data_IF_334035980615
#
_entry.id   IF_334035980615
#
_cell.length_a   1.000
_cell.length_b   1.000
_cell.length_c   1.000
_cell.angle_alpha   90.00
_cell.angle_beta   90.00
_cell.angle_gamma   90.00
#
_symmetry.space_group_name_H-M   'P 1'
#
loop_
_entity.id
_entity.type
_entity.pdbx_description
1 polymer ?
#
# COMPACT_ATOMS: atom_id res chain seq x y z
N UNK A 1 33.81 32.07 2.87
CA UNK A 1 33.19 30.91 3.27
C UNK A 1 31.71 30.43 3.09
N UNK A 2 30.84 31.22 3.27
CA UNK A 2 29.61 30.84 3.09
C UNK A 2 29.08 30.52 1.56
N UNK A 3 29.56 31.01 0.76
CA UNK A 3 29.04 30.15 -0.41
C UNK A 3 30.18 28.97 -0.83
N UNK A 4 31.13 28.59 -0.16
CA UNK A 4 30.95 27.66 -0.34
C UNK A 4 29.86 26.07 0.55
N UNK A 5 29.95 26.93 1.76
CA UNK A 5 29.29 26.13 3.01
C UNK A 5 27.55 25.90 2.17
N UNK A 6 27.22 26.47 1.52
CA UNK A 6 25.89 26.48 1.05
C UNK A 6 26.15 25.67 -0.56
N UNK A 7 27.04 25.81 -1.42
CA UNK A 7 26.62 25.08 -3.24
C UNK A 7 27.29 23.77 -2.18
N UNK A 8 28.39 23.00 -1.45
CA UNK A 8 28.23 21.53 -1.38
C UNK A 8 27.35 21.09 -0.57
N UNK A 9 26.33 21.24 0.53
CA UNK A 9 25.18 20.70 0.52
C UNK A 9 23.91 21.02 -0.70
N UNK A 10 24.38 21.84 -0.75
CA UNK A 10 23.23 22.09 -2.34
C UNK A 10 23.44 21.31 -3.12
N UNK A 11 24.52 21.01 -3.86
CA UNK A 11 24.44 20.03 -4.65
C UNK A 11 24.22 18.58 -4.41
N UNK A 12 24.74 18.09 -2.89
CA UNK A 12 24.54 16.99 -2.51
C UNK A 12 22.83 16.80 -2.46
N UNK A 13 22.10 17.83 -1.77
CA UNK A 13 20.32 17.64 -1.89
C UNK A 13 19.88 17.50 -3.03
N UNK A 14 19.98 18.54 -4.08
CA UNK A 14 19.65 18.47 -5.63
C UNK A 14 20.33 16.88 -6.04
N UNK A 15 21.15 16.15 -6.14
CA UNK A 15 21.65 14.71 -6.12
C UNK A 15 20.21 13.75 -5.79
N UNK A 16 20.53 13.56 -4.64
CA UNK A 16 19.29 13.29 -3.69
C UNK A 16 18.02 13.62 -4.36
N UNK A 17 17.42 14.91 -3.84
CA UNK A 17 15.91 15.36 -4.65
C UNK A 17 15.65 14.38 -6.05
N UNK A 18 16.69 14.48 -6.99
CA UNK A 18 16.98 13.93 -8.60
C UNK A 18 16.44 12.08 -8.24
N UNK A 19 17.60 11.94 -7.71
CA UNK A 19 17.85 10.56 -7.39
C UNK A 19 15.98 10.13 -6.55
N UNK A 20 15.40 10.56 -5.92
CA UNK A 20 14.23 9.98 -5.38
C UNK A 20 13.27 10.88 -6.18
N UNK A 21 12.98 12.02 -7.07
CA UNK A 21 12.24 12.17 -7.75
C UNK A 21 11.83 11.18 -9.34
N UNK A 22 13.02 10.72 -9.96
CA UNK A 22 13.70 9.98 -10.61
C UNK A 22 12.37 8.28 -10.29
N UNK A 23 13.59 7.72 -9.17
CA UNK A 23 12.86 6.46 -8.61
C UNK A 23 11.14 6.55 -7.87
N UNK A 24 11.00 7.49 -7.46
CA UNK A 24 9.14 7.77 -7.37
C UNK A 24 8.57 7.92 -8.63
N UNK A 25 8.98 8.46 -9.72
CA UNK A 25 8.02 8.51 -11.21
C UNK A 25 8.47 6.71 -11.61
N UNK A 26 9.67 6.43 -11.55
CA UNK A 26 9.66 4.86 -12.20
C UNK A 26 8.91 4.08 -11.56
N UNK A 27 8.79 4.11 -9.99
CA UNK A 27 8.04 3.45 -9.19
C UNK A 27 6.18 3.75 -9.54
N UNK A 28 5.89 5.02 -9.72
CA UNK A 28 5.08 5.33 -9.73
C UNK A 28 3.82 4.22 -11.57
N UNK A 29 4.70 3.77 -11.88
CA UNK A 29 4.66 2.64 -13.34
C UNK A 29 3.80 1.32 -13.03
N UNK A 30 4.14 1.02 -11.80
CA UNK A 30 4.34 -0.62 -11.51
C UNK A 30 2.44 -0.84 -11.17
N UNK A 31 1.90 0.01 -10.56
CA UNK A 31 0.90 -0.37 -9.59
C UNK A 31 -0.54 -0.14 -11.47
N UNK A 32 -0.33 0.50 -11.88
CA UNK A 32 -0.88 0.61 -13.20
C UNK A 32 -0.70 -0.62 -14.19
N UNK A 33 0.56 -0.55 -14.06
CA UNK A 33 0.98 -2.17 -14.73
C UNK A 33 0.16 -3.28 -15.02
N UNK A 34 0.56 -3.61 -13.24
CA UNK A 34 0.08 -4.39 -12.66
C UNK A 34 -1.95 -4.85 -12.95
N UNK A 35 -2.28 -3.40 -12.50
CA UNK A 35 -3.78 -3.39 -12.73
C UNK A 35 -4.09 -4.09 -14.30
N UNK A 36 -2.96 -3.80 -15.09
CA UNK A 36 -3.75 -4.04 -16.52
C UNK A 36 -3.46 -5.68 -16.86
N UNK A 37 -2.15 -6.01 -16.42
CA UNK A 37 -1.68 -7.27 -16.34
C UNK A 37 -2.44 -8.10 -15.75
N UNK A 38 -2.96 -8.05 -14.11
CA UNK A 38 -3.63 -9.16 -13.58
C UNK A 38 -5.19 -9.50 -13.59
N UNK A 39 -5.18 -10.71 -14.16
CA UNK A 39 -6.75 -11.30 -14.16
C UNK A 39 -7.50 -10.58 -12.58
N UNK A 40 -8.56 -10.08 -13.29
CA UNK A 40 -9.66 -9.54 -12.49
C UNK A 40 -10.68 -10.70 -12.05
N UNK A 41 -11.37 -10.14 -10.79
CA UNK A 41 -12.63 -11.25 -10.83
C UNK A 41 -13.70 -10.45 -11.19
N UNK A 42 -14.53 -11.23 -11.66
CA UNK A 42 -15.91 -10.56 -12.26
C UNK A 42 -16.64 -9.79 -11.00
N UNK A 43 -17.81 -8.91 -11.81
CA UNK A 43 -18.42 -8.16 -10.98
C UNK A 43 -19.26 -8.73 -9.99
N UNK A 44 -19.30 -8.86 -8.61
CA UNK A 44 -20.17 -9.23 -7.93
C UNK A 44 -19.55 -10.81 -7.67
N UNK A 45 -18.38 -10.98 -7.83
CA UNK A 45 -17.86 -12.83 -7.28
C UNK A 45 -17.60 -12.52 -5.77
N UNK A 46 -18.24 -13.48 -4.99
CA UNK A 46 -18.27 -13.74 -3.61
C UNK A 46 -16.74 -14.08 -2.97
N UNK A 47 -16.30 -13.98 -1.81
CA UNK A 47 -15.01 -14.39 -1.17
C UNK A 47 -15.32 -15.69 -1.07
N UNK A 48 -16.09 -16.52 -0.06
CA UNK A 48 -16.62 -17.79 -0.52
C UNK A 48 -16.58 -19.13 -1.88
N UNK A 49 -17.24 -18.19 -3.39
CA UNK A 49 -17.28 -18.88 -4.73
C UNK A 49 -15.23 -18.77 -4.83
N UNK A 50 -14.16 -17.56 -5.00
CA UNK A 50 -13.51 -17.41 -5.09
C UNK A 50 -12.28 -18.63 -4.65
N UNK A 51 -12.96 -18.14 -2.74
CA UNK A 51 -11.87 -19.91 -2.10
C UNK A 51 -12.29 -21.03 -2.43
N UNK A 52 -13.81 -21.35 -2.80
CA UNK A 52 -13.63 -22.66 -3.32
C UNK A 52 -13.22 -23.22 -4.60
N UNK A 53 -13.18 -22.34 -5.26
CA UNK A 53 -12.68 -22.48 -6.70
C UNK A 53 -10.72 -22.54 -6.04
N UNK A 54 -10.13 -21.69 -5.51
CA UNK A 54 -8.69 -21.86 -4.86
C UNK A 54 -8.56 -23.11 -4.24
N UNK A 55 -9.43 -23.61 -3.64
CA UNK A 55 -9.71 -24.78 -2.61
C UNK A 55 -9.50 -26.24 -3.81
N UNK A 56 -10.24 -25.73 -4.48
CA UNK A 56 -10.58 -27.43 -5.55
C UNK A 56 -9.59 -27.49 -6.26
N UNK A 57 -8.58 -26.30 -6.90
CA UNK A 57 -7.40 -26.47 -7.69
C UNK A 57 -6.18 -26.46 -6.54
N UNK A 58 -6.12 -26.11 -5.66
CA UNK A 58 -4.83 -25.99 -4.64
C UNK A 58 -5.53 -27.08 -3.04
N UNK A 59 -5.65 -27.86 -2.52
CA UNK A 59 -6.15 -28.31 -1.34
C UNK A 59 -5.29 -27.84 -0.21
N UNK A 60 -4.05 -27.59 -0.19
CA UNK A 60 -3.24 -27.51 0.83
C UNK A 60 -3.42 -25.63 0.67
N UNK A 61 -4.25 -24.92 0.39
CA UNK A 61 -3.82 -23.38 0.53
C UNK A 61 -4.35 -23.07 1.78
N UNK A 62 -2.79 -21.83 1.90
CA UNK A 62 -3.15 -21.32 3.93
C UNK A 62 -3.61 -19.99 3.21
N UNK A 63 -3.41 -19.55 2.10
CA UNK A 63 -3.64 -18.04 2.27
C UNK A 63 -4.19 -17.53 0.51
N UNK A 64 -5.02 -16.80 0.81
CA UNK A 64 -5.65 -15.91 -0.29
C UNK A 64 -5.15 -14.27 0.08
N UNK A 65 -3.89 -14.00 -1.12
CA UNK A 65 -4.36 -11.79 -0.78
C UNK A 65 -4.81 -11.62 -1.56
N UNK A 66 -5.59 -10.26 -2.07
CA UNK A 66 -6.09 -9.06 -3.06
C UNK A 66 -5.60 -8.25 -2.90
N UNK A 67 -3.86 -7.71 -3.60
CA UNK A 67 -3.01 -6.39 -3.86
C UNK A 67 -4.35 -5.73 -4.36
N UNK A 68 -4.40 -4.19 -3.85
CA UNK A 68 -4.86 -3.14 -4.12
C UNK A 68 -5.14 -3.04 -6.06
N UNK A 69 -4.39 -3.39 -6.76
CA UNK A 69 -4.95 -3.66 -8.28
C UNK A 69 -5.53 -4.49 -8.06
N UNK A 70 -5.89 -5.14 -7.47
CA UNK A 70 -7.53 -6.23 -7.85
C UNK A 70 -6.62 -7.56 -8.29
N UNK A 71 -4.90 -7.80 -8.07
CA UNK A 71 -4.34 -8.95 -8.04
C UNK A 71 -4.79 -10.07 -7.21
N UNK A 72 -4.92 -11.03 -7.33
CA UNK A 72 -5.32 -12.30 -6.65
C UNK A 72 -3.87 -13.38 -6.43
N UNK A 73 -3.63 -13.54 -5.55
CA UNK A 73 -2.17 -14.78 -4.66
C UNK A 73 -2.88 -15.23 -4.09
N UNK A 74 -2.49 -16.57 -4.29
CA UNK A 74 -2.61 -17.79 -3.47
C UNK A 74 -1.43 -18.27 -2.94
N UNK A 75 -1.53 -18.91 -1.60
CA UNK A 75 -0.11 -19.52 -1.32
C UNK A 75 -0.48 -20.88 -0.55
N UNK A 76 -0.01 -21.55 -0.74
CA UNK A 76 -0.05 -23.36 -0.19
C UNK A 76 0.95 -24.06 -0.34
N UNK A 77 0.68 -25.60 0.86
CA UNK A 77 1.33 -26.53 0.90
C UNK A 77 0.97 -27.59 -0.07
N UNK A 78 1.78 -28.18 -1.30
CA UNK A 78 2.12 -29.50 -1.91
C UNK A 78 2.91 -29.96 -0.95
N UNK A 79 2.42 -31.88 -0.17
CA UNK A 79 3.35 -32.77 0.26
C UNK A 79 4.87 -31.93 1.00
N UNK A 80 4.06 -30.70 2.08
CA UNK A 80 5.31 -29.51 2.36
C UNK A 80 6.12 -28.92 1.79
N UNK A 81 5.79 -28.95 0.43
CA UNK A 81 6.66 -27.90 -0.66
C UNK A 81 5.74 -26.53 -0.62
N UNK A 82 6.59 -25.12 -0.23
CA UNK A 82 5.65 -23.95 -1.00
C UNK A 82 5.48 -23.58 -2.18
N UNK A 83 4.38 -23.01 -2.22
CA UNK A 83 3.84 -22.89 -3.41
C UNK A 83 3.27 -21.11 -3.43
N UNK A 84 3.53 -20.57 -4.44
CA UNK A 84 2.91 -19.34 -4.80
C UNK A 84 2.31 -19.04 -6.08
N UNK A 85 1.19 -18.41 -6.41
CA UNK A 85 0.99 -18.03 -8.07
C UNK A 85 -0.05 -16.60 -8.09
N UNK A 86 -0.03 -16.23 -8.83
CA UNK A 86 -1.02 -15.29 -9.33
C UNK A 86 -2.38 -16.32 -9.13
N UNK A 87 -3.67 -15.93 -9.08
CA UNK A 87 -4.55 -16.72 -9.80
C UNK A 87 -5.35 -15.91 -10.60
N UNK A 88 -6.00 -16.62 -11.67
CA UNK A 88 -7.44 -16.42 -12.25
C UNK A 88 -8.39 -16.50 -11.52
N UNK A 89 -9.10 -15.82 -10.92
CA UNK A 89 -10.28 -15.61 -10.16
C UNK A 89 -11.26 -16.60 -11.15
N UNK A 90 -11.46 -16.59 -12.59
CA UNK A 90 -12.79 -17.33 -13.01
C UNK A 90 -12.14 -18.61 -12.81
N UNK A 91 -11.00 -18.92 -12.85
CA UNK A 91 -10.91 -20.23 -12.64
C UNK A 91 -10.33 -20.73 -11.28
N UNK A 92 -9.57 -20.48 -10.86
CA UNK A 92 -9.04 -20.92 -9.27
C UNK A 92 -7.78 -21.18 -9.53
N UNK A 93 -7.09 -21.01 -11.20
CA UNK A 93 -6.07 -21.86 -11.48
C UNK A 93 -4.70 -20.50 -11.22
N UNK A 94 -3.65 -21.02 -11.02
CA UNK A 94 -2.28 -20.47 -11.39
C UNK A 94 -2.36 -19.30 -12.72
N UNK A 95 -2.26 -18.15 -12.92
CA UNK A 95 -1.68 -17.99 -14.06
C UNK A 95 -0.58 -17.18 -13.88
N UNK A 96 -0.02 -16.67 -13.19
CA UNK A 96 1.50 -16.04 -13.25
C UNK A 96 2.55 -16.61 -12.27
N UNK A 97 2.95 -16.83 -12.31
CA UNK A 97 4.17 -16.51 -11.06
C UNK A 97 3.75 -15.71 -9.25
N UNK A 98 4.22 -15.65 -8.37
CA UNK A 98 3.62 -14.88 -7.23
C UNK A 98 5.12 -14.09 -6.89
N UNK A 99 5.87 -14.19 -7.95
CA UNK A 99 7.45 -14.01 -7.09
C UNK A 99 7.03 -12.50 -7.47
N UNK A 100 8.25 -11.33 -6.68
CA UNK A 100 8.05 -9.97 -6.85
C UNK A 100 8.97 -9.83 -7.70
N UNK A 101 8.73 -8.93 -8.31
CA UNK A 101 9.29 -8.29 -9.74
C UNK A 101 10.69 -7.61 -8.68
N UNK A 102 11.89 -7.92 -9.49
CA UNK A 102 13.56 -7.87 -9.08
C UNK A 102 13.78 -6.61 -9.16
N UNK A 103 13.74 -5.44 -10.25
CA UNK A 103 13.42 -4.36 -11.14
C UNK A 103 12.64 -3.57 -10.13
N UNK A 104 11.17 -3.65 -9.85
CA UNK A 104 10.87 -3.13 -8.69
C UNK A 104 10.97 -3.17 -7.04
N UNK A 105 11.27 -4.29 -6.90
CA UNK A 105 12.11 -4.26 -5.71
C UNK A 105 13.33 -3.75 -5.41
N UNK A 106 14.35 -3.73 -6.24
CA UNK A 106 15.51 -2.50 -6.78
C UNK A 106 15.06 -1.61 -6.33
N UNK A 107 13.90 -1.02 -7.11
CA UNK A 107 13.85 0.54 -7.31
C UNK A 107 12.76 1.02 -5.93
N UNK A 108 12.37 0.21 -5.34
CA UNK A 108 11.74 0.44 -3.45
C UNK A 108 12.49 0.47 -2.72
N UNK A 109 14.03 -0.59 -2.76
CA UNK A 109 15.06 -0.23 -1.80
C UNK A 109 15.83 0.90 -1.90
N UNK A 110 15.90 1.57 -3.23
CA UNK A 110 16.75 2.70 -3.76
C UNK A 110 16.03 3.61 -3.30
N UNK A 111 14.88 4.10 -3.51
CA UNK A 111 13.48 4.92 -2.81
C UNK A 111 13.53 5.03 -1.48
N UNK A 112 13.43 4.15 -0.72
CA UNK A 112 12.87 3.97 0.26
C UNK A 112 14.09 4.16 1.50
N UNK A 113 15.13 3.55 0.85
CA UNK A 113 16.71 3.43 1.86
C UNK A 113 17.95 3.62 1.49
N UNK A 114 17.96 3.84 -0.09
CA UNK A 114 19.59 3.70 -0.71
C UNK A 114 19.96 3.28 -0.39
N UNK A 115 19.65 1.32 -0.43
CA UNK A 115 20.55 0.65 -0.03
C UNK A 115 21.02 0.70 1.72
N UNK A 116 20.43 1.68 2.39
CA UNK A 116 21.19 2.00 3.66
C UNK A 116 20.52 1.17 5.26
N UNK A 117 19.39 0.30 4.47
CA UNK A 117 18.73 0.10 5.55
C UNK A 117 17.90 0.96 6.72
N UNK A 118 17.54 0.90 7.57
CA UNK A 118 17.20 1.70 8.54
C UNK A 118 17.82 3.36 8.36
N UNK A 119 19.49 3.44 8.38
CA UNK A 119 19.80 4.65 8.39
C UNK A 119 19.51 5.16 7.21
N UNK A 120 19.52 4.69 5.96
CA UNK A 120 18.85 4.69 4.75
C UNK A 120 17.32 5.79 5.07
N UNK A 121 16.01 5.24 5.45
CA UNK A 121 15.17 5.50 5.65
C UNK A 121 15.10 6.86 6.64
N UNK A 122 15.93 6.74 7.75
CA UNK A 122 16.17 8.22 8.51
C UNK A 122 16.58 9.17 7.91
N UNK A 123 17.58 9.00 6.93
CA UNK A 123 18.13 10.51 5.79
C UNK A 123 17.05 10.87 5.20
N UNK A 124 16.25 9.73 4.59
CA UNK A 124 15.04 9.82 3.08
C UNK A 124 14.06 10.64 4.46
N UNK A 125 13.82 10.05 5.65
CA UNK A 125 12.70 10.79 6.20
C UNK A 125 13.12 12.26 6.42
N UNK A 126 14.46 12.69 6.69
CA UNK A 126 14.74 14.36 7.38
C UNK A 126 14.79 14.56 5.96
N UNK A 127 15.36 14.35 4.96
CA UNK A 127 14.73 14.61 3.20
C UNK A 127 13.59 15.09 3.07
N UNK A 128 12.47 14.28 3.39
CA UNK A 128 10.95 14.70 3.48
C UNK A 128 10.55 15.94 4.45
N UNK A 129 11.31 15.57 5.62
CA UNK A 129 11.01 16.99 6.53
C UNK A 129 11.96 18.53 5.88
N UNK A 130 12.98 18.15 5.60
CA UNK A 130 13.54 19.49 4.92
C UNK A 130 12.69 19.99 3.50
N UNK A 131 12.19 19.16 2.86
CA UNK A 131 11.41 19.55 1.86
C UNK A 131 10.06 20.02 1.80
N UNK A 132 9.45 19.18 3.11
CA UNK A 132 8.39 19.86 3.48
C UNK A 132 8.14 21.97 4.20
N UNK A 133 9.34 21.82 4.95
CA UNK A 133 9.83 22.78 5.49
C UNK A 133 10.18 23.88 4.48
N UNK A 134 11.25 23.55 3.38
CA UNK A 134 11.57 24.28 2.22
C UNK A 134 9.74 24.40 1.25
N UNK A 135 9.15 23.96 0.92
CA UNK A 135 7.40 23.78 0.35
C UNK A 135 6.68 24.77 1.22
N UNK A 136 6.28 24.58 2.41
CA UNK A 136 5.66 25.81 3.34
C UNK A 136 6.63 27.47 3.14
N UNK A 137 7.53 27.11 3.27
CA UNK A 137 8.38 28.69 3.17
C UNK A 137 8.45 29.17 1.71
N UNK A 138 8.50 28.22 0.92
CA UNK A 138 8.30 28.48 -0.28
C UNK A 138 7.02 29.17 -0.78
N UNK A 139 5.93 28.68 -0.09
CA UNK A 139 4.36 29.03 -0.23
C UNK A 139 4.53 30.79 0.32
N UNK A 140 5.25 30.91 0.97
CA UNK A 140 4.91 32.46 1.93
C UNK A 140 5.94 33.12 1.23
N UNK A 141 7.00 32.70 0.51
CA UNK A 141 7.33 33.89 -0.48
C UNK A 141 6.94 34.16 -1.94
N UNK A 142 6.38 32.97 -2.13
CA UNK A 142 5.35 33.35 -3.82
C UNK A 142 4.55 34.10 -3.03
N UNK A 143 3.94 33.95 -2.08
CA UNK A 143 2.54 34.47 -1.31
C UNK A 143 2.50 36.21 -1.24
N UNK A 144 3.84 36.23 -0.75
CA UNK A 144 4.53 37.52 -0.55
C UNK A 144 4.83 38.48 -1.56
N UNK A 145 5.41 37.79 -3.10
CA UNK A 145 5.60 37.96 -4.32
C UNK A 145 4.59 38.86 -4.93
N UNK A 146 3.62 37.80 -4.90
CA UNK A 146 2.54 37.90 -5.27
C UNK A 146 1.19 39.18 -5.21
N UNK A 147 1.75 39.86 -3.77
CA UNK A 147 0.64 40.51 -3.23
C UNK A 147 -0.52 39.63 -2.77
N UNK A 148 -0.50 38.66 -1.87
CA UNK A 148 -1.41 37.82 -0.75
C UNK A 148 -1.98 36.51 -1.84
N UNK A 149 -2.57 36.00 -1.03
CA UNK A 149 -3.27 34.28 -2.03
C UNK A 149 -4.06 34.65 -2.92
N UNK A 150 -4.68 35.77 -2.79
CA UNK A 150 -6.10 36.05 -3.90
C UNK A 150 -4.98 36.44 -5.48
N UNK A 151 -3.85 36.71 -5.30
CA UNK A 151 -3.39 36.42 -6.71
C UNK A 151 -2.19 35.61 -6.98
N UNK A 152 -2.12 34.73 -6.01
CA UNK A 152 -1.82 33.74 -6.88
C UNK A 152 -1.43 32.63 -8.11
N UNK A 153 -2.16 32.91 -8.98
CA UNK A 153 -2.30 32.48 -10.20
C UNK A 153 -2.12 34.58 -11.18
N UNK A 154 -1.82 35.32 -10.69
CA UNK A 154 -1.37 36.87 -11.56
C UNK A 154 -0.02 36.15 -12.08
N UNK A 155 0.27 37.48 -13.65
CA UNK A 155 1.03 37.04 -14.31
C UNK A 155 2.09 37.77 -13.85
N UNK A 156 2.63 37.35 -13.24
CA UNK A 156 4.03 37.23 -13.26
C UNK A 156 5.03 38.25 -13.83
N UNK A 157 5.87 39.40 -13.19
CA UNK A 157 6.71 40.49 -14.04
C UNK A 157 8.45 40.47 -13.63
N UNK A 158 9.31 40.59 -14.21
CA UNK A 158 10.54 40.66 -13.69
C UNK A 158 11.15 39.54 -15.04
N UNK A 159 12.66 39.05 -14.33
CA UNK A 159 13.53 38.92 -15.01
C UNK A 159 12.74 37.58 -15.13
N UNK A 160 13.20 36.72 -16.49
CA UNK A 160 12.85 35.35 -16.51
C UNK A 160 13.17 34.09 -15.74
N UNK A 161 14.54 34.21 -15.40
CA UNK A 161 14.48 32.88 -14.09
C UNK A 161 13.69 32.83 -12.91
N UNK A 162 13.96 34.05 -12.50
CA UNK A 162 12.76 34.34 -11.32
C UNK A 162 11.31 34.20 -11.77
N UNK A 163 10.85 34.70 -12.97
CA UNK A 163 9.67 34.33 -13.31
C UNK A 163 9.22 32.82 -13.43
N UNK A 164 10.11 31.76 -13.91
CA UNK A 164 10.10 30.74 -14.29
C UNK A 164 9.69 29.57 -13.08
N UNK A 165 10.80 29.83 -11.97
CA UNK A 165 11.26 29.76 -11.05
C UNK A 165 9.76 29.44 -9.86
N UNK A 166 9.29 30.98 -10.31
CA UNK A 166 7.77 30.41 -9.29
C UNK A 166 6.94 30.03 -10.26
N UNK A 167 6.59 30.12 -11.70
CA UNK A 167 5.47 29.41 -12.21
C UNK A 167 5.62 27.95 -12.19
N UNK A 168 7.01 27.41 -11.79
CA UNK A 168 6.86 25.86 -11.57
C UNK A 168 6.63 26.17 -10.09
N UNK A 169 6.98 26.34 -9.44
CA UNK A 169 7.15 26.32 -7.77
C UNK A 169 5.87 26.62 -7.68
N UNK A 170 4.68 27.27 -8.30
CA UNK A 170 3.02 27.44 -7.93
C UNK A 170 2.56 26.43 -8.36
N UNK A 171 3.05 25.45 -9.13
CA UNK A 171 2.36 24.23 -9.15
C UNK A 171 3.26 23.01 -8.26
N UNK A 172 4.03 22.91 -8.69
CA UNK A 172 4.95 21.87 -7.72
C UNK A 172 4.82 21.82 -6.25
N UNK A 173 4.49 22.83 -5.72
CA UNK A 173 4.53 22.88 -4.26
C UNK A 173 3.25 21.89 -3.51
N UNK A 174 2.14 21.93 -4.55
CA UNK A 174 0.86 21.05 -3.79
C UNK A 174 1.59 19.52 -3.81
N UNK A 175 2.41 18.96 -5.31
CA UNK A 175 2.95 17.60 -5.09
C UNK A 175 4.02 17.98 -4.01
N UNK A 176 4.73 18.72 -4.16
CA UNK A 176 6.34 18.79 -2.83
C UNK A 176 5.22 18.33 -1.72
N UNK A 177 4.43 19.00 -1.32
CA UNK A 177 3.97 19.04 0.03
C UNK A 177 3.73 18.26 0.58
N UNK A 178 2.36 17.29 -0.81
CA UNK A 178 1.68 15.91 -0.61
C UNK A 178 2.61 14.62 -0.36
N UNK A 179 3.57 14.66 -1.31
CA UNK A 179 4.59 14.16 -1.29
C UNK A 179 5.63 13.61 -0.27
N UNK A 180 5.99 14.59 0.10
CA UNK A 180 6.50 15.02 1.65
C UNK A 180 5.96 14.43 2.77
N UNK A 181 4.28 15.12 2.87
CA UNK A 181 4.27 14.37 4.42
C UNK A 181 3.36 13.42 4.51
N UNK A 182 3.26 12.89 2.63
CA UNK A 182 2.84 11.31 2.97
C UNK A 182 4.27 10.54 3.02
N UNK A 183 5.21 11.13 2.58
CA UNK A 183 6.55 10.38 2.87
C UNK A 183 6.92 10.37 3.95
N UNK A 184 6.65 11.16 4.99
CA UNK A 184 6.65 11.28 6.55
C UNK A 184 6.07 10.44 6.67
N UNK A 185 4.98 10.40 6.75
CA UNK A 185 3.85 9.44 7.54
C UNK A 185 4.47 8.02 7.17
N UNK A 186 4.86 7.48 6.34
CA UNK A 186 5.19 6.35 5.70
C UNK A 186 6.44 5.57 6.69
N UNK A 187 7.15 7.04 7.10
CA UNK A 187 8.28 6.75 8.04
C UNK A 187 7.94 6.59 8.75
N UNK A 188 6.79 7.39 9.48
CA UNK A 188 6.37 7.12 10.69
C UNK A 188 5.52 6.08 11.05
N UNK A 189 4.79 5.42 10.32
CA UNK A 189 4.67 3.92 10.34
C UNK A 189 5.87 3.09 10.24
N UNK A 190 6.77 3.18 9.31
CA UNK A 190 7.65 2.14 9.34
C UNK A 190 8.70 2.01 10.79
N UNK A 191 8.33 3.14 11.62
CA UNK A 191 9.26 3.42 12.79
C UNK A 191 8.10 2.86 14.11
N UNK A 192 6.93 2.42 14.10
CA UNK A 192 6.17 1.96 14.44
C UNK A 192 5.80 3.60 15.93
N UNK A 193 5.35 4.56 15.12
CA UNK A 193 5.44 5.71 15.79
C UNK A 193 3.70 6.28 15.35
N UNK A 194 3.31 5.34 14.89
CA UNK A 194 1.21 5.76 14.96
C UNK A 194 1.09 4.64 15.45
N UNK A 195 -0.56 4.85 15.83
CA UNK A 195 -1.12 3.55 16.10
C UNK A 195 -1.38 2.53 15.31
N UNK A 196 -1.13 1.06 15.70
CA UNK A 196 -1.10 0.07 15.36
C UNK A 196 -2.90 -0.36 14.79
N UNK A 197 -2.99 -0.96 14.15
CA UNK A 197 -4.56 -1.65 13.71
C UNK A 197 -4.77 -2.67 14.76
N UNK A 198 -5.73 -3.31 15.20
CA UNK A 198 -6.17 -4.52 16.28
C UNK A 198 -6.84 -5.20 15.59
N UNK A 199 -6.30 -6.68 15.52
CA UNK A 199 -7.26 -7.74 15.39
C UNK A 199 -8.24 -8.04 16.10
N UNK A 200 -8.98 -8.39 16.28
CA UNK A 200 -9.61 -9.02 16.89
C UNK A 200 -9.30 -9.83 18.25
N UNK A 201 -9.59 -9.53 19.80
CA UNK A 201 -9.15 -10.55 20.54
C UNK A 201 -9.54 -12.41 20.07
N UNK A 202 -8.53 -12.96 19.73
CA UNK A 202 -7.91 -14.65 19.33
C UNK A 202 -9.72 -15.00 20.85
N UNK A 203 -10.36 -15.74 19.95
CA UNK A 203 -11.59 -16.19 20.28
C UNK A 203 -11.24 -17.15 21.80
N UNK A 204 -12.11 -17.48 22.88
CA UNK A 204 -11.67 -18.49 23.85
C UNK A 204 -12.56 -19.29 23.88
N UNK A 205 -13.64 -19.20 22.59
CA UNK A 205 -14.49 -20.24 22.66
C UNK A 205 -14.76 -20.47 20.58
N UNK A 206 -14.14 -21.74 20.71
CA UNK A 206 -14.26 -22.34 19.37
C UNK A 206 -14.72 -23.84 19.24
N UNK A 207 -15.30 -24.31 18.02
CA UNK A 207 -16.29 -25.35 18.01
C UNK A 207 -15.83 -26.62 18.52
N UNK A 208 -13.87 -27.21 17.93
CA UNK A 208 -12.96 -27.90 17.96
C UNK A 208 -13.70 -29.01 17.05
N UNK A 209 -14.47 -28.83 16.07
CA UNK A 209 -14.68 -29.15 14.58
C UNK A 209 -14.08 -28.85 13.77
N UNK A 210 -13.90 -29.60 12.11
CA UNK A 210 -13.36 -28.87 11.26
C UNK A 210 -13.85 -29.29 9.93
N UNK A 211 -13.31 -28.77 9.06
CA UNK A 211 -13.89 -29.16 7.56
C UNK A 211 -15.03 -28.30 6.86
N UNK A 212 -15.68 -27.70 8.03
CA UNK A 212 -17.07 -26.38 6.61
C UNK A 212 -16.12 -25.93 5.77
N UNK A 213 -16.78 -26.10 4.93
CA UNK A 213 -16.67 -25.69 3.54
C UNK A 213 -16.47 -24.24 2.99
N UNK A 214 -15.75 -23.41 3.52
CA UNK A 214 -15.59 -21.94 3.01
C UNK A 214 -16.49 -21.31 1.59
N UNK A 215 -17.19 -22.34 1.10
CA UNK A 215 -18.00 -21.90 -0.04
C UNK A 215 -19.62 -21.45 0.71
N UNK A 216 -19.76 -22.09 2.24
CA UNK A 216 -20.97 -22.45 2.83
C UNK A 216 -20.96 -21.32 3.94
N UNK A 217 -19.89 -20.68 3.94
CA UNK A 217 -19.65 -19.30 5.17
C UNK A 217 -20.33 -18.44 5.19
N UNK A 218 -21.17 -17.73 6.15
CA UNK A 218 -21.90 -16.79 5.32
C UNK A 218 -21.23 -15.42 5.30
N UNK A 219 -20.56 -14.92 6.15
CA UNK A 219 -19.83 -13.85 6.21
C UNK A 219 -18.94 -14.16 4.57
N UNK A 220 -17.94 -15.47 4.36
CA UNK A 220 -17.46 -15.37 2.98
C UNK A 220 -18.33 -15.43 1.79
N UNK A 221 -19.63 -15.56 2.25
CA UNK A 221 -20.80 -15.44 1.00
C UNK A 221 -21.23 -14.12 0.52
N UNK A 222 -21.13 -13.61 1.61
CA UNK A 222 -21.93 -12.15 2.06
C UNK A 222 -20.59 -10.92 1.43
N UNK A 223 -19.54 -11.21 1.50
CA UNK A 223 -18.44 -10.47 1.41
C UNK A 223 -18.24 -10.68 0.04
N UNK A 224 -18.07 -9.23 -0.94
CA UNK A 224 -17.62 -9.54 -2.10
C UNK A 224 -15.52 -9.42 -2.34
N UNK A 225 -15.36 -9.64 -3.47
CA UNK A 225 -14.37 -10.59 -3.51
C UNK A 225 -12.90 -8.85 -3.78
N UNK A 226 -14.07 -7.29 -4.04
CA UNK A 226 -13.38 -6.20 -4.19
C UNK A 226 -12.87 -6.00 -2.89
N UNK A 227 -14.23 -6.00 -1.45
CA UNK A 227 -13.23 -5.93 -0.35
C UNK A 227 -12.93 -6.77 0.18
N UNK A 228 -12.00 -8.00 -0.29
CA UNK A 228 -11.20 -8.54 0.06
C UNK A 228 -9.73 -8.40 -0.04
N UNK A 229 -9.22 -8.60 1.58
CA UNK A 229 -7.91 -7.83 1.81
C UNK A 229 -6.61 -9.45 1.74
N UNK A 230 -7.52 -10.39 2.83
CA UNK A 230 -6.63 -11.44 3.19
C UNK A 230 -8.04 -12.48 3.28
N UNK A 231 -7.64 -13.85 3.08
CA UNK A 231 -8.50 -14.55 4.19
C UNK A 231 -7.45 -15.96 3.75
N UNK A 232 -7.38 -15.88 5.19
CA UNK A 232 -6.16 -17.19 6.07
C UNK A 232 -7.14 -18.40 6.08
N UNK A 233 -6.29 -19.56 5.95
CA UNK A 233 -7.09 -20.60 6.10
C UNK A 233 -6.52 -21.27 7.43
N UNK A 234 -7.67 -21.85 8.47
CA UNK A 234 -6.74 -22.90 9.60
C UNK A 234 -5.49 -23.77 9.29
N UNK A 235 -4.71 -23.73 10.45
CA UNK A 235 -3.76 -24.84 10.19
C UNK A 235 -4.13 -25.95 10.09
N UNK A 236 -4.09 -27.08 9.29
CA UNK A 236 -4.77 -28.46 8.94
C UNK A 236 -4.02 -29.11 10.23
N UNK A 237 -5.41 -29.89 10.86
CA UNK A 237 -5.02 -30.71 12.01
C UNK A 237 -4.58 -29.87 13.42
N UNK A 238 -5.00 -29.06 13.39
CA UNK A 238 -5.27 -28.06 14.28
C UNK A 238 -6.51 -27.87 14.61
N UNK A 239 -7.61 -28.11 15.28
CA UNK A 239 -9.36 -28.07 15.34
C UNK A 239 -9.40 -26.63 16.21
N UNK A 240 -8.60 -25.97 16.58
CA UNK A 240 -8.60 -24.82 17.65
C UNK A 240 -8.46 -23.59 16.78
N UNK A 241 -7.72 -23.76 15.51
CA UNK A 241 -7.45 -23.02 14.53
C UNK A 241 -8.88 -22.44 13.76
N UNK A 242 -8.70 -21.11 13.68
CA UNK A 242 -9.83 -20.40 12.60
C UNK A 242 -9.54 -19.49 11.73
N UNK A 243 -10.62 -19.77 10.66
CA UNK A 243 -10.37 -19.14 9.53
C UNK A 243 -10.53 -17.13 9.55
N UNK A 244 -9.43 -16.22 9.14
CA UNK A 244 -8.89 -15.31 9.36
C UNK A 244 -9.37 -14.53 7.84
N UNK A 245 -10.42 -13.57 8.30
CA UNK A 245 -10.68 -12.74 6.75
C UNK A 245 -10.38 -11.00 7.54
N UNK A 246 -10.29 -10.70 6.52
CA UNK A 246 -9.05 -9.01 6.33
C UNK A 246 -10.00 -8.51 5.30
N UNK A 247 -11.32 -7.72 5.45
CA UNK A 247 -11.70 -6.45 4.25
C UNK A 247 -11.13 -5.09 4.55
N UNK A 248 -11.45 -4.16 3.28
CA UNK A 248 -11.39 -3.12 3.42
C UNK A 248 -12.48 -2.50 4.98
N UNK A 249 -13.38 -2.88 5.43
CA UNK A 249 -14.02 -2.71 6.70
C UNK A 249 -13.38 -3.25 7.85
N UNK A 250 -12.83 -4.22 7.56
CA UNK A 250 -12.28 -4.40 9.16
C UNK A 250 -11.64 -6.27 9.10
N UNK A 251 -11.69 -6.72 10.05
CA UNK A 251 -10.70 -8.37 10.32
C UNK A 251 -11.66 -9.16 11.29
N UNK A 252 -11.73 -10.05 10.40
CA UNK A 252 -12.58 -11.09 11.43
C UNK A 252 -12.24 -12.74 11.44
N UNK A 253 -12.78 -13.34 12.63
CA UNK A 253 -12.36 -14.80 12.79
C UNK A 253 -13.88 -15.70 12.71
N UNK A 254 -13.57 -16.55 11.67
CA UNK A 254 -14.73 -17.81 11.52
C UNK A 254 -14.26 -19.14 12.22
N UNK A 255 -15.28 -19.34 13.01
CA UNK A 255 -15.09 -21.05 13.07
C UNK A 255 -14.87 -22.19 11.86
N UNK A 256 -13.83 -22.82 11.87
CA UNK A 256 -13.70 -24.18 10.86
C UNK A 256 -14.40 -25.44 11.16
N UNK A 257 -15.10 -25.48 12.03
CA UNK A 257 -16.25 -26.25 12.31
C UNK A 257 -17.70 -25.83 11.46
N UNK A 258 -18.29 -24.89 11.62
CA UNK A 258 -19.44 -24.09 11.60
C UNK A 258 -19.20 -23.30 10.81
N UNK A 259 -18.47 -22.81 10.76
CA UNK A 259 -18.28 -21.48 9.70
C UNK A 259 -19.00 -20.13 10.28
N UNK A 260 -19.17 -20.07 11.48
CA UNK A 260 -19.72 -18.80 12.55
C UNK A 260 -18.76 -17.56 12.34
N UNK A 261 -19.20 -16.83 12.53
CA UNK A 261 -18.23 -15.62 12.87
C UNK A 261 -18.21 -15.25 14.10
N UNK A 262 -17.04 -15.58 14.68
CA UNK A 262 -16.70 -15.75 16.08
C UNK A 262 -16.18 -14.33 16.59
N UNK A 263 -15.42 -13.46 16.06
CA UNK A 263 -14.94 -12.25 16.75
C UNK A 263 -15.09 -11.02 15.09
N UNK A 264 -15.12 -9.85 15.30
CA UNK A 264 -15.01 -9.13 14.37
C UNK A 264 -14.18 -7.83 14.99
N UNK A 265 -13.83 -7.06 14.15
CA UNK A 265 -13.18 -5.94 14.65
C UNK A 265 -13.05 -4.58 13.16
N UNK A 266 -13.38 -3.64 13.36
CA UNK A 266 -13.80 -2.90 12.29
C UNK A 266 -12.32 -2.21 12.08
N UNK A 267 -12.20 -1.58 11.17
CA UNK A 267 -11.15 -1.06 10.77
C UNK A 267 -11.13 0.21 11.36
N UNK A 268 -10.54 0.91 12.20
CA UNK A 268 -10.09 2.13 12.67
C UNK A 268 -9.92 3.50 12.11
N UNK A 269 -10.54 4.29 12.22
CA UNK A 269 -10.09 5.65 11.96
C UNK A 269 -8.66 5.97 11.08
N UNK A 270 -8.09 5.36 11.83
CA UNK A 270 -6.53 5.64 11.80
C UNK A 270 -5.97 4.51 10.91
N UNK A 271 -6.28 3.79 10.87
CA UNK A 271 -5.76 2.59 9.56
C UNK A 271 -6.93 3.04 8.05
N UNK A 272 -7.84 3.66 8.02
CA UNK A 272 -8.45 4.06 6.89
C UNK A 272 -7.53 5.55 6.25
N UNK A 273 -7.02 6.47 7.41
CA UNK A 273 -5.95 7.20 7.09
C UNK A 273 -4.44 6.39 6.11
N UNK A 274 -3.94 5.78 6.92
CA UNK A 274 -3.04 4.98 6.73
C UNK A 274 -3.02 4.22 5.08
N UNK A 275 -4.17 3.58 4.60
CA UNK A 275 -4.06 2.89 3.50
C UNK A 275 -4.43 4.30 2.65
N UNK A 276 -5.02 5.37 3.11
CA UNK A 276 -5.19 6.67 2.22
C UNK A 276 -3.80 7.13 1.96
N UNK A 277 -3.04 7.05 2.99
CA UNK A 277 -1.53 7.91 2.70
C UNK A 277 -0.95 7.15 2.10
N UNK A 278 -1.13 5.46 2.23
CA UNK A 278 -0.43 4.16 1.59
C UNK A 278 -0.80 4.43 -0.15
N UNK A 279 -2.09 4.38 -0.52
CA UNK A 279 -2.33 4.25 -1.95
C UNK A 279 -1.99 6.18 -2.22
N UNK A 280 -1.53 7.43 -1.89
CA UNK A 280 -1.72 8.20 -2.32
C UNK A 280 -0.24 8.30 -2.31
N UNK A 281 1.24 8.06 -1.53
CA UNK A 281 2.10 7.52 -1.79
C UNK A 281 2.83 7.01 -2.89
N UNK A 282 2.08 5.40 -3.03
CA UNK A 282 2.42 4.06 -3.41
C UNK A 282 2.29 4.48 -5.31
N UNK A 283 1.17 5.35 -5.24
CA UNK A 283 0.10 4.75 -6.49
C UNK A 283 -0.68 3.37 -6.57
N UNK A 284 -0.58 2.38 -5.31
CA UNK A 284 -1.21 1.32 -5.34
C UNK A 284 -2.65 1.87 -4.68
N UNK A 285 -3.70 1.05 -5.89
CA UNK A 285 -5.35 1.22 -5.59
C UNK A 285 -5.20 2.26 -6.64
N UNK A 286 -4.73 3.08 -7.15
CA UNK A 286 -5.04 4.63 -7.23
C UNK A 286 -5.85 4.59 -8.88
N UNK A 287 -5.54 2.96 -9.52
CA UNK A 287 -6.40 2.96 -10.73
C UNK A 287 -8.01 2.34 -10.32
N UNK A 288 -7.92 2.02 -9.34
CA UNK A 288 -9.69 1.39 -9.13
C UNK A 288 -10.49 2.49 -8.23
N UNK A 289 -9.72 4.09 -7.96
CA UNK A 289 -10.76 4.90 -7.29
C UNK A 289 -12.03 5.42 -9.00
#
# INVERSE_FOLDING_TARGET
MIRALHRWPGLLALALVTVLSLSGAALSVFPAAERIAAPQAEAGMTVATLADRIQGAYPGVEQIRRAPSGRITAYWFDEGTPGAAVIDPATGQGAASADPNQTQRWLTNLHRSLFLGDGGRIAMAMGAAAMLGLSFTGVLLVSRRVGGWQNWFTRLRGPLSGRLHVEIARIAVVGLVLSSATALWMAASTFDLLPGGGAPAMPVEVSGETGFAPGQMLLLVETPVDELRELSFPYPGDATDVFTLKTDEGTGYLDQGTGALLAWTDLTGWERVSETIYMLHTGQGAATL
#
